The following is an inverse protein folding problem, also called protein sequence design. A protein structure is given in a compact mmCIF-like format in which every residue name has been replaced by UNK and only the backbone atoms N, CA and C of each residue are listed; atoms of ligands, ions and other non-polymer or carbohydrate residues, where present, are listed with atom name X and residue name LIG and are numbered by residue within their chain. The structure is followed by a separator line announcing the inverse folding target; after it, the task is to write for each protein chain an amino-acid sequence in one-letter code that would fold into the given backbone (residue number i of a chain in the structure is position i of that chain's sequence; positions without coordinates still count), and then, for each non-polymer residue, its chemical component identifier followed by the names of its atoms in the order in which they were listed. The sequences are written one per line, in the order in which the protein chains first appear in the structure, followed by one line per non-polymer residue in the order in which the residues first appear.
data_IF_329023067482
#
_entry.id   IF_329023067482
#
_cell.length_a   1.000
_cell.length_b   1.000
_cell.length_c   1.000
_cell.angle_alpha   90.00
_cell.angle_beta   90.00
_cell.angle_gamma   90.00
#
_symmetry.space_group_name_H-M   'P 1'
#
loop_
_entity.id
_entity.type
_entity.pdbx_description
1 polymer ?
#
# COMPACT_ATOMS: atom_id res chain seq x y z
N UNK A 1 -1.59 -4.56 6.64
CA UNK A 1 -0.40 -5.53 6.24
C UNK A 1 0.81 -4.50 5.13
N UNK A 2 2.28 -4.51 5.75
CA UNK A 2 3.64 -3.98 5.25
C UNK A 2 3.85 -4.51 4.13
N UNK A 3 4.17 -4.01 2.73
CA UNK A 3 5.11 -4.19 1.54
C UNK A 3 6.18 -3.10 1.47
N UNK A 4 7.64 -3.94 1.54
CA UNK A 4 8.62 -2.85 0.05
C UNK A 4 9.21 -2.11 1.51
N UNK A 5 9.50 -1.92 3.12
CA UNK A 5 9.62 -1.18 3.60
C UNK A 5 11.35 -1.06 3.49
N UNK A 6 12.10 -2.27 2.96
CA UNK A 6 13.33 -2.34 2.38
C UNK A 6 14.37 -2.65 4.20
N UNK A 7 15.49 -2.41 3.82
CA UNK A 7 16.64 -2.61 4.92
C UNK A 7 16.81 -1.66 6.29
N UNK A 8 16.02 -1.39 7.35
CA UNK A 8 15.90 -0.10 7.53
C UNK A 8 17.29 0.03 8.82
N UNK A 9 18.34 -1.52 8.73
CA UNK A 9 19.18 -1.60 9.65
C UNK A 9 20.34 -0.23 8.96
N UNK A 10 19.80 -0.15 7.52
CA UNK A 10 21.38 0.50 6.91
C UNK A 10 20.39 1.93 6.21
N UNK A 11 19.46 1.72 5.84
CA UNK A 11 18.40 2.94 5.15
C UNK A 11 17.52 3.69 5.94
N UNK A 12 18.44 5.04 6.41
CA UNK A 12 17.71 5.40 7.07
C UNK A 12 16.53 6.38 6.65
N UNK A 13 15.61 6.07 5.25
CA UNK A 13 14.44 6.38 4.78
C UNK A 13 13.67 5.25 5.66
N UNK A 14 14.28 3.87 5.08
CA UNK A 14 13.05 2.49 5.28
C UNK A 14 13.01 2.90 6.91
N UNK A 15 14.25 3.32 7.76
CA UNK A 15 13.98 3.28 9.31
C UNK A 15 12.88 4.53 9.54
N UNK A 16 12.81 5.63 8.89
CA UNK A 16 11.58 6.59 9.22
C UNK A 16 10.38 5.88 8.80
N UNK A 17 10.24 4.98 7.55
CA UNK A 17 9.16 3.99 7.30
C UNK A 17 8.51 3.26 8.21
N UNK A 18 9.87 2.35 8.78
CA UNK A 18 8.83 1.49 9.88
C UNK A 18 8.75 2.47 11.27
N UNK A 19 9.06 3.49 11.96
CA UNK A 19 8.95 4.40 12.84
C UNK A 19 7.64 4.80 12.05
N UNK A 20 7.14 5.61 10.91
CA UNK A 20 6.00 5.95 10.85
C UNK A 20 4.79 4.92 11.04
N UNK A 21 4.83 3.52 10.70
CA UNK A 21 4.29 2.55 10.36
C UNK A 21 4.09 2.40 12.02
N UNK A 22 5.23 2.08 13.08
CA UNK A 22 4.71 1.60 14.71
C UNK A 22 3.69 2.79 14.88
N UNK A 23 4.04 4.12 14.62
CA UNK A 23 3.16 5.21 15.02
C UNK A 23 1.63 5.45 14.60
N UNK A 24 1.59 5.04 13.35
CA UNK A 24 0.40 4.78 12.57
C UNK A 24 -0.82 3.61 13.35
N UNK A 25 0.30 2.61 13.76
CA UNK A 25 -0.49 1.11 14.44
C UNK A 25 -1.09 1.77 15.56
N UNK A 26 -0.46 2.78 16.91
CA UNK A 26 -0.25 3.02 17.77
C UNK A 26 -1.98 4.03 17.49
N UNK A 27 -1.64 4.97 16.75
CA UNK A 27 -3.03 5.94 16.48
C UNK A 27 -3.93 5.17 16.24
N UNK A 28 -4.33 4.27 15.59
CA UNK A 28 -5.47 3.31 15.07
C UNK A 28 -5.60 2.73 16.23
N UNK A 29 -4.83 2.26 17.42
CA UNK A 29 -5.14 1.30 18.42
C UNK A 29 -5.25 0.13 17.94
N UNK A 30 -4.30 -0.32 16.98
CA UNK A 30 -4.10 -1.86 16.22
C UNK A 30 -3.54 -2.38 17.04
N UNK A 31 -3.52 -4.12 17.55
CA UNK A 31 -1.95 -4.58 18.35
C UNK A 31 -0.86 -4.82 17.27
N UNK A 32 -0.01 -4.91 17.61
CA UNK A 32 1.41 -5.06 16.20
C UNK A 32 1.25 -6.32 15.85
N UNK A 33 0.46 -7.51 16.96
CA UNK A 33 0.29 -8.24 16.19
C UNK A 33 -0.60 -8.81 14.90
N UNK A 34 -1.40 -7.77 14.45
CA UNK A 34 -2.49 -7.56 13.47
C UNK A 34 -1.56 -6.78 12.17
N UNK A 35 -0.33 -6.28 12.30
CA UNK A 35 0.74 -6.15 11.61
C UNK A 35 1.50 -6.73 10.73
N UNK A 36 0.77 -7.51 9.54
CA UNK A 36 2.06 -8.58 8.76
C UNK A 36 2.82 -7.75 7.64
N UNK A 37 4.21 -7.91 7.68
CA UNK A 37 4.81 -7.55 6.93
C UNK A 37 5.59 -8.32 5.77
N UNK A 38 5.94 -8.36 4.63
CA UNK A 38 7.14 -8.86 3.75
C UNK A 38 7.92 -8.15 3.32
N UNK A 39 9.20 -8.13 2.96
CA UNK A 39 10.39 -7.74 2.47
C UNK A 39 11.49 -8.59 1.70
N UNK A 40 11.27 -9.08 0.28
CA UNK A 40 12.57 -10.07 0.34
C UNK A 40 13.89 -9.62 0.89
N UNK A 41 14.48 -7.94 0.59
CA UNK A 41 15.13 -7.35 1.13
C UNK A 41 15.58 -7.63 2.71
N UNK A 42 14.72 -8.30 3.73
CA UNK A 42 14.94 -8.02 5.13
C UNK A 42 16.37 -8.85 5.68
N UNK A 43 17.38 -8.43 6.10
CA UNK A 43 18.07 -9.48 6.81
C UNK A 43 17.84 -9.84 7.82
N UNK A 44 18.49 -11.14 8.74
CA UNK A 44 17.98 -12.01 9.52
C UNK A 44 17.72 -11.01 10.66
N UNK A 45 18.80 -10.01 11.30
CA UNK A 45 18.79 -9.23 12.29
C UNK A 45 17.35 -8.10 12.15
N UNK A 46 16.78 -7.88 11.29
CA UNK A 46 15.74 -7.05 10.80
C UNK A 46 14.27 -8.12 11.38
N UNK A 47 14.05 -8.95 10.44
CA UNK A 47 13.44 -10.05 11.17
C UNK A 47 13.06 -10.22 12.46
N UNK A 48 14.30 -10.61 12.97
CA UNK A 48 14.47 -10.74 14.67
C UNK A 48 13.76 -9.48 15.38
N UNK A 49 14.31 -8.38 15.03
CA UNK A 49 13.94 -7.04 15.24
C UNK A 49 12.32 -6.82 15.15
N UNK A 50 11.64 -7.07 13.96
CA UNK A 50 10.30 -6.89 13.41
C UNK A 50 9.89 -8.17 14.36
N UNK A 51 9.80 -9.04 14.60
CA UNK A 51 9.35 -9.62 15.44
C UNK A 51 9.57 -9.54 17.31
N UNK A 52 10.46 -8.82 17.38
CA UNK A 52 10.62 -8.11 19.30
C UNK A 52 9.67 -6.85 19.43
N UNK A 53 8.99 -6.19 18.30
CA UNK A 53 8.40 -5.14 17.96
C UNK A 53 6.87 -6.14 18.09
N UNK A 54 6.56 -7.13 17.63
CA UNK A 54 5.35 -7.87 18.09
C UNK A 54 4.77 -7.73 16.68
N UNK A 55 5.40 -7.57 15.91
CA UNK A 55 4.72 -7.06 14.44
C UNK A 55 4.54 -9.10 13.53
N UNK A 56 4.14 -9.14 12.67
CA UNK A 56 3.96 -10.41 11.89
C UNK A 56 4.45 -10.60 10.41
N UNK A 57 5.42 -11.53 10.48
CA UNK A 57 6.03 -11.75 8.97
C UNK A 57 5.17 -12.59 8.08
N UNK A 58 4.71 -12.59 6.97
CA UNK A 58 4.30 -13.19 6.01
C UNK A 58 5.36 -14.23 5.77
N UNK A 59 4.73 -15.55 5.26
CA UNK A 59 5.64 -16.90 5.16
C UNK A 59 6.27 -16.95 3.79
N UNK A 60 5.32 -16.14 2.80
CA UNK A 60 5.52 -16.27 1.54
C UNK A 60 5.68 -14.87 0.99
N UNK A 61 6.07 -14.90 -0.25
CA UNK A 61 5.90 -13.68 -1.27
C UNK A 61 4.97 -13.65 -1.85
N UNK A 62 3.84 -13.35 -1.12
CA UNK A 62 2.33 -12.90 -1.76
C UNK A 62 2.63 -12.28 -3.58
N UNK A 63 3.68 -11.52 -3.36
CA UNK A 63 3.60 -10.61 -4.89
C UNK A 63 3.06 -9.59 -4.77
N UNK A 64 1.86 -8.88 -3.32
CA UNK A 64 1.35 -8.21 -3.13
C UNK A 64 -0.49 -8.76 -3.20
N UNK A 65 -0.36 -9.80 -3.39
CA UNK A 65 -1.58 -10.36 -3.73
C UNK A 65 -2.60 -10.60 -2.44
N UNK A 66 -2.62 -9.58 -1.46
CA UNK A 66 -3.22 -10.07 -0.51
C UNK A 66 -4.78 -9.69 -0.38
N UNK A 67 -5.64 -10.67 0.16
CA UNK A 67 -6.97 -10.36 0.05
C UNK A 67 -7.01 -9.74 1.14
N UNK A 68 -8.39 -8.74 0.73
CA UNK A 68 -9.02 -8.15 2.29
C UNK A 68 -10.32 -9.27 3.06
N UNK A 69 -9.69 -9.23 4.07
CA UNK A 69 -10.58 -10.26 5.08
C UNK A 69 -12.46 -9.44 5.53
N UNK A 70 -12.75 -10.10 6.38
CA UNK A 70 -14.12 -9.53 6.93
C UNK A 70 -14.24 -8.45 7.30
N UNK A 71 -12.98 -7.91 7.55
CA UNK A 71 -12.91 -6.52 8.33
C UNK A 71 -12.34 -5.31 6.98
N UNK A 72 -12.12 -3.69 7.65
CA UNK A 72 -11.30 -3.16 6.62
C UNK A 72 -9.88 -3.21 7.10
N UNK A 73 -9.18 -2.78 5.58
CA UNK A 73 -7.75 -3.30 5.85
C UNK A 73 -7.05 -1.89 5.00
N UNK A 74 -5.47 -1.58 6.41
CA UNK A 74 -4.76 -0.87 5.56
C UNK A 74 -3.74 -1.72 5.31
N UNK A 75 -2.92 -1.21 3.96
CA UNK A 75 -2.26 -1.75 2.92
C UNK A 75 -0.85 -0.58 3.22
N UNK A 76 0.13 -0.29 3.88
CA UNK A 76 1.03 0.43 4.08
C UNK A 76 2.24 -0.44 2.33
N UNK A 77 2.45 0.21 1.86
CA UNK A 77 2.74 -0.10 0.86
C UNK A 77 4.33 0.86 0.17
N UNK A 78 4.69 2.19 0.49
CA UNK A 78 5.10 3.20 0.73
C UNK A 78 6.76 2.99 -0.72
N UNK A 79 6.51 3.58 -1.29
CA UNK A 79 7.60 3.79 -2.36
C UNK A 79 7.73 1.75 -3.35
N UNK A 80 6.69 1.07 -2.81
CA UNK A 80 6.31 -0.12 -3.68
C UNK A 80 6.30 0.16 -5.14
N UNK A 81 6.64 -1.10 -5.82
CA UNK A 81 6.56 -1.15 -7.13
C UNK A 81 5.32 -1.25 -7.79
N UNK A 82 4.77 -0.79 -8.68
CA UNK A 82 3.32 -0.27 -9.49
C UNK A 82 2.85 -1.92 -9.68
N UNK A 83 3.88 -2.73 -9.82
CA UNK A 83 3.17 -4.58 -10.11
C UNK A 83 2.53 -4.69 -9.11
N UNK A 84 2.99 -4.31 -7.30
CA UNK A 84 2.90 -4.58 -6.00
C UNK A 84 0.99 -4.28 -6.12
N UNK A 85 0.63 -2.82 -6.54
CA UNK A 85 -0.57 -1.94 -6.51
C UNK A 85 -1.25 -2.91 -7.46
N UNK A 86 -1.15 -3.10 -8.53
CA UNK A 86 -1.85 -3.71 -9.56
C UNK A 86 -1.98 -4.83 -9.21
N UNK A 87 -1.13 -5.61 -8.50
CA UNK A 87 -1.59 -7.44 -8.10
C UNK A 87 -2.75 -6.90 -7.19
N UNK A 88 -2.48 -5.90 -5.56
CA UNK A 88 -3.11 -5.76 -4.79
C UNK A 88 -4.81 -5.67 -5.43
N UNK A 89 -4.50 -4.45 -6.34
CA UNK A 89 -6.10 -4.14 -6.78
C UNK A 89 -6.68 -5.39 -7.49
N UNK A 90 -6.23 -6.17 -8.08
CA UNK A 90 -6.74 -7.07 -9.01
C UNK A 90 -7.44 -8.58 -7.77
N UNK A 91 -6.24 -8.64 -6.99
CA UNK A 91 -6.76 -9.77 -6.08
C UNK A 91 -8.11 -9.41 -5.60
N UNK A 92 -8.16 -7.86 -5.53
CA UNK A 92 -9.66 -7.23 -4.88
C UNK A 92 -10.67 -6.28 -5.29
N UNK A 93 -10.68 -7.35 -6.78
CA UNK A 93 -11.27 -6.29 -7.77
C UNK A 93 -12.79 -7.11 -7.81
N UNK A 94 -13.57 -6.36 -6.59
CA UNK A 94 -14.73 -5.91 -6.31
C UNK A 94 -15.20 -4.70 -5.75
N UNK A 95 -16.38 -4.10 -5.91
CA UNK A 95 -16.92 -2.92 -5.82
C UNK A 95 -16.82 -3.45 -3.80
N UNK A 96 -17.16 -4.53 -3.30
CA UNK A 96 -17.38 -4.55 -2.02
C UNK A 96 -15.88 -5.23 -1.34
N UNK A 97 -15.15 -5.27 -2.10
CA UNK A 97 -13.75 -5.66 -1.44
C UNK A 97 -12.70 -3.98 -1.18
N UNK A 98 -12.89 -3.87 -2.37
CA UNK A 98 -12.33 -2.40 -2.54
C UNK A 98 -12.51 -1.24 -1.30
N UNK A 99 -13.94 -1.37 -0.99
CA UNK A 99 -14.35 -0.44 -0.31
C UNK A 99 -14.02 -0.51 1.25
N UNK A 100 -13.45 -2.03 1.26
CA UNK A 100 -12.73 -2.37 2.46
C UNK A 100 -11.21 -1.84 2.73
N UNK A 101 -10.52 -1.30 1.71
CA UNK A 101 -9.18 -0.93 1.75
C UNK A 101 -8.94 0.24 1.66
N UNK A 102 -7.63 0.73 2.65
CA UNK A 102 -7.40 1.42 2.65
C UNK A 102 -5.65 1.08 2.26
N UNK A 103 -5.31 2.47 1.18
CA UNK A 103 -3.89 2.24 1.12
C UNK A 103 -2.99 3.58 1.33
N UNK A 104 -1.84 3.24 2.20
CA UNK A 104 -1.44 4.43 2.23
C UNK A 104 0.43 3.87 1.56
N UNK A 105 0.70 5.04 0.37
CA UNK A 105 1.58 4.49 -0.84
C UNK A 105 1.69 5.22 -1.64
N UNK A 106 2.38 5.11 -2.91
CA UNK A 106 2.44 6.02 -4.02
C UNK A 106 1.18 6.26 -4.47
N UNK A 107 1.80 7.61 -4.75
CA UNK A 107 0.50 8.42 -5.57
C UNK A 107 -0.48 8.03 -6.86
N UNK A 108 -1.76 7.28 -6.66
CA UNK A 108 -2.47 6.66 -7.92
C UNK A 108 -2.39 8.12 -9.21
N UNK A 109 -2.61 9.33 -8.85
CA UNK A 109 -2.68 10.26 -9.76
C UNK A 109 -0.93 10.42 -10.26
N UNK A 110 -0.05 10.56 -9.13
CA UNK A 110 1.27 10.85 -9.57
C UNK A 110 1.76 9.64 -10.69
N UNK A 111 1.11 8.06 -10.30
CA UNK A 111 1.20 7.53 -11.77
C UNK A 111 1.07 6.93 -12.30
N UNK A 112 0.18 7.98 -12.72
CA UNK A 112 -0.95 8.39 -14.62
C UNK A 112 0.07 9.07 -14.91
N UNK A 113 -0.03 10.54 -14.39
CA UNK A 113 1.13 11.47 -15.39
C UNK A 113 1.88 11.12 -15.54
N UNK A 114 2.76 10.76 -15.08
CA UNK A 114 4.36 9.92 -15.13
C UNK A 114 4.26 8.79 -16.51
N UNK A 115 3.40 8.35 -16.13
CA UNK A 115 3.26 6.97 -17.47
C UNK A 115 2.46 7.64 -18.87
N UNK A 116 2.98 6.81 -19.84
CA UNK A 116 2.00 6.59 -20.77
C UNK A 116 1.13 6.06 -21.09
N UNK A 117 0.11 6.60 -21.13
CA UNK A 117 -1.60 5.91 -21.13
C UNK A 117 -1.50 4.44 -21.44
N UNK A 118 -1.46 4.01 -22.76
CA UNK A 118 -0.73 2.92 -23.45
C UNK A 118 -0.12 2.17 -22.27
N UNK A 119 0.77 2.19 -22.10
CA UNK A 119 1.15 1.76 -20.87
C UNK A 119 0.95 1.38 -19.45
N UNK A 120 0.18 2.59 -18.69
CA UNK A 120 -0.45 2.47 -17.67
C UNK A 120 -1.93 1.17 -17.80
N UNK A 121 -2.09 1.21 -19.14
CA UNK A 121 -3.26 0.55 -19.61
C UNK A 121 -3.30 -0.49 -19.48
N UNK A 122 -2.38 -1.04 -20.31
CA UNK A 122 -1.79 -2.28 -20.89
C UNK A 122 -0.97 -3.39 -19.47
N UNK A 123 -0.03 -2.57 -18.87
CA UNK A 123 0.79 -3.06 -17.76
C UNK A 123 0.13 -3.16 -16.18
N UNK A 124 -0.51 -2.39 -16.42
CA UNK A 124 -1.74 -1.25 -15.03
C UNK A 124 -2.54 -1.21 -14.96
N UNK A 125 -3.30 -2.08 -15.55
CA UNK A 125 -5.08 -1.84 -15.99
C UNK A 125 -5.69 -1.60 -14.72
N UNK A 126 -5.43 -2.33 -13.41
CA UNK A 126 -6.36 -2.03 -12.21
C UNK A 126 -5.92 -0.71 -11.46
N UNK A 127 -4.83 -0.19 -11.90
CA UNK A 127 -4.51 0.84 -11.43
C UNK A 127 -5.46 2.20 -12.29
N UNK A 128 -5.26 1.84 -13.86
CA UNK A 128 -6.03 2.35 -14.34
C UNK A 128 -7.25 2.54 -14.61
N UNK A 129 -7.89 1.77 -14.51
CA UNK A 129 -9.37 0.95 -13.87
C UNK A 129 -9.81 1.79 -12.63
N UNK A 130 -9.24 2.20 -11.67
CA UNK A 130 -9.61 2.21 -10.48
C UNK A 130 -9.54 3.81 -9.43
N UNK A 131 -8.64 4.42 -10.99
CA UNK A 131 -8.73 6.18 -10.53
C UNK A 131 -10.19 6.76 -10.02
N UNK A 132 -10.71 6.60 -10.94
CA UNK A 132 -12.35 7.04 -10.74
C UNK A 132 -12.76 6.47 -9.57
N UNK A 133 -12.71 5.48 -9.64
CA UNK A 133 -13.15 4.96 -8.04
C UNK A 133 -12.60 5.41 -6.66
N UNK A 134 -11.21 5.97 -6.84
CA UNK A 134 -10.42 6.31 -5.45
C UNK A 134 -10.59 7.58 -5.56
N UNK A 135 -10.47 8.00 -4.18
CA UNK A 135 -10.01 9.35 -3.16
C UNK A 135 -8.72 8.89 -2.91
N UNK A 136 -7.92 10.15 -3.13
CA UNK A 136 -6.52 10.36 -2.68
C UNK A 136 -6.18 11.42 -2.42
N UNK A 137 -5.63 11.42 -0.82
CA UNK A 137 -5.17 12.87 -0.19
C UNK A 137 -3.44 12.66 0.14
N UNK A 138 -2.27 13.55 -0.83
CA UNK A 138 -1.43 13.42 -0.43
C UNK A 138 -0.84 13.55 1.45
N UNK A 139 -0.21 12.69 1.53
CA UNK A 139 0.42 13.28 2.87
C UNK A 139 0.68 14.62 3.12
N UNK A 140 1.04 15.30 4.12
CA UNK A 140 1.55 16.72 4.55
C UNK A 140 2.91 16.37 3.96
N UNK A 141 3.08 17.67 3.48
CA UNK A 141 4.92 17.41 3.38
C UNK A 141 5.68 17.67 4.58
N UNK A 142 7.02 17.49 5.06
CA UNK A 142 7.55 17.80 5.74
C UNK A 142 8.98 17.60 5.41
N UNK A 143 9.76 19.46 5.61
CA UNK A 143 11.12 19.41 4.87
C UNK A 143 12.60 18.02 5.46
N UNK A 144 12.28 17.64 6.64
CA UNK A 144 13.20 16.43 7.35
C UNK A 144 12.48 14.94 6.35
N UNK A 145 11.31 15.04 5.83
CA UNK A 145 11.17 13.85 5.33
C UNK A 145 10.74 13.52 3.70
N UNK A 146 10.68 15.09 2.99
CA UNK A 146 10.58 14.99 1.91
C UNK A 146 11.12 13.70 1.36
N UNK A 147 12.38 13.14 1.15
CA UNK A 147 12.91 11.94 0.22
C UNK A 147 12.20 10.42 0.86
N UNK A 148 11.56 11.07 1.48
CA UNK A 148 11.03 9.95 2.71
C UNK A 148 9.73 9.34 2.54
N UNK A 149 8.55 10.64 2.06
CA UNK A 149 7.19 10.40 2.19
C UNK A 149 6.75 11.30 0.63
N UNK A 150 8.30 11.59 0.15
CA UNK A 150 7.39 12.05 -1.21
C UNK A 150 6.75 10.84 -2.33
N UNK A 151 5.48 11.46 -3.27
CA UNK A 151 5.19 11.12 -3.74
C UNK A 151 3.84 9.82 -2.93
N UNK A 152 3.52 10.08 -1.90
CA UNK A 152 2.95 9.20 -0.74
C UNK A 152 1.26 9.58 -0.82
N UNK A 153 0.73 8.78 -0.74
CA UNK A 153 -0.78 9.34 -0.38
C UNK A 153 -1.83 8.38 0.19
N UNK A 154 -2.74 8.87 1.12
CA UNK A 154 -4.03 7.81 1.48
C UNK A 154 -5.01 7.74 0.37
N UNK A 155 -5.11 6.41 -0.16
CA UNK A 155 -6.35 6.39 -1.03
C UNK A 155 -7.05 5.17 -0.51
N UNK A 156 -8.51 5.47 -0.47
CA UNK A 156 -9.51 4.83 -0.03
C UNK A 156 -10.72 5.19 -1.61
N UNK A 157 -11.46 3.98 -1.66
CA UNK A 157 -12.24 3.46 -2.24
C UNK A 157 -13.69 4.24 -1.95
N UNK A 158 -14.58 5.05 -2.35
CA UNK A 158 -16.30 5.19 -1.70
C UNK A 158 -16.75 4.01 -2.38
N UNK A 159 -17.62 3.08 -1.84
CA UNK A 159 -18.71 2.00 -2.32
C UNK A 159 -19.59 3.31 -3.70
N UNK A 160 -19.64 4.26 -3.29
CA UNK A 160 -20.67 5.37 -4.30
C UNK A 160 -20.09 5.58 -5.35
N UNK A 161 -18.90 5.95 -5.21
CA UNK A 161 -17.80 6.01 -6.55
C UNK A 161 -17.73 4.98 -7.10
N UNK A 162 -17.55 3.63 -6.67
CA UNK A 162 -17.47 2.05 -7.39
C UNK A 162 -18.26 2.02 -7.74
N UNK A 163 -19.69 1.98 -7.21
CA UNK A 163 -20.93 1.86 -8.09
C UNK A 163 -21.54 2.68 -9.58
N UNK A 164 -20.85 3.91 -9.36
CA UNK A 164 -20.73 4.95 -10.34
C UNK A 164 -19.79 4.44 -11.44
N UNK A 165 -18.70 3.25 -11.51
CA UNK A 165 -17.82 3.08 -12.78
C UNK A 165 -19.14 2.12 -13.55
N UNK A 166 -18.19 2.41 -14.44
CA UNK A 166 -19.05 1.51 -15.79
C UNK A 166 -19.14 -0.35 -15.63
N UNK A 167 -20.08 -0.88 -15.58
CA UNK A 167 -19.89 -2.07 -15.88
C UNK A 167 -18.42 -2.94 -16.02
N UNK A 168 -18.07 -2.24 -17.05
CA UNK A 168 -16.67 -3.00 -18.18
C UNK A 168 -15.53 -2.50 -17.09
N UNK A 169 -15.55 -1.85 -16.17
CA UNK A 169 -14.89 -1.91 -15.55
C UNK A 169 -14.18 -3.27 -14.86
N UNK A 170 -15.95 -3.93 -14.37
CA UNK A 170 -14.96 -4.92 -13.54
C UNK A 170 -15.29 -6.32 -14.18
N UNK A 171 -15.39 -5.90 -15.63
CA UNK A 171 -15.06 -7.50 -16.52
C UNK A 171 -13.69 -7.79 -17.06
#
# INVERSE_FOLDING_TARGET
VCYGLGRFSDCPVARAQLAFLLLLLEELGGPPGQCSLFDPAFAAAEVAALGQLGLQLLPDNEEGKHGVGGSATLFYMVHCGKALYNNLLWRNWSAGALSKMVIVGNSFRGIEERLLSRILERDYSYIAKVLKGTEEAALPTHPRYLDTFNDTSVHWFPLQKLKELSPEVWD
#
